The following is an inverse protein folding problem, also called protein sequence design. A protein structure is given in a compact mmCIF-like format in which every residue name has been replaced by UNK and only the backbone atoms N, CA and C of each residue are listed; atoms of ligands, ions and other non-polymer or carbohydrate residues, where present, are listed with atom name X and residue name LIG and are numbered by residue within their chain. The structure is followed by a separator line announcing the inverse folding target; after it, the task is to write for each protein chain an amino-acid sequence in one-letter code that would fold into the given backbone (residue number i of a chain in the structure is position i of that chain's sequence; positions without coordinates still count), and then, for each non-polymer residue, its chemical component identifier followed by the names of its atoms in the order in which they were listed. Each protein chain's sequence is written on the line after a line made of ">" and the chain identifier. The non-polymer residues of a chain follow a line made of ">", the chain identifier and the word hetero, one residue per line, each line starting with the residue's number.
data_IF_849991352028
#
_entry.id   IF_849991352028
#
_cell.length_a   1.000
_cell.length_b   1.000
_cell.length_c   1.000
_cell.angle_alpha   90.00
_cell.angle_beta   90.00
_cell.angle_gamma   90.00
#
_symmetry.space_group_name_H-M   'P 1'
#
loop_
_entity.id
_entity.type
_entity.pdbx_description
1 polymer ?
#
# COMPACT_ATOMS: atom_id res chain seq x y z
N UNK A 1 -8.39 -11.75 -12.22
CA UNK A 1 -7.91 -10.70 -11.36
C UNK A 1 -7.80 -9.56 -12.11
N UNK A 2 -6.79 -9.75 -13.05
CA UNK A 2 -6.13 -8.04 -13.78
C UNK A 2 -6.83 -7.93 -14.90
N UNK A 3 -7.95 -8.73 -15.39
CA UNK A 3 -8.54 -7.99 -16.36
C UNK A 3 -9.84 -7.19 -15.75
N UNK A 4 -10.34 -7.84 -14.29
CA UNK A 4 -11.20 -7.18 -13.47
C UNK A 4 -10.76 -5.90 -13.34
N UNK A 5 -9.45 -5.56 -12.92
CA UNK A 5 -8.68 -4.64 -12.02
C UNK A 5 -8.73 -3.17 -13.69
N UNK A 6 -8.08 -3.87 -14.33
CA UNK A 6 -7.87 -3.01 -15.61
C UNK A 6 -9.36 -2.23 -16.21
N UNK A 7 -10.65 -3.38 -16.28
CA UNK A 7 -11.72 -2.68 -16.62
C UNK A 7 -12.71 -2.25 -15.71
N UNK A 8 -12.34 -1.85 -14.40
CA UNK A 8 -12.94 -1.10 -12.71
C UNK A 8 -12.01 -0.10 -13.70
N UNK A 9 -10.58 0.27 -13.62
CA UNK A 9 -9.78 1.43 -13.92
C UNK A 9 -10.40 2.06 -15.22
N UNK A 10 -11.31 1.84 -15.89
CA UNK A 10 -11.81 2.63 -17.14
C UNK A 10 -12.48 2.82 -16.69
N UNK A 11 -13.96 2.72 -15.93
CA UNK A 11 -14.90 3.25 -15.37
C UNK A 11 -14.40 4.13 -14.90
N UNK A 12 -15.96 5.25 -14.77
CA UNK A 12 -15.94 5.84 -13.78
C UNK A 12 -17.29 5.78 -12.79
N UNK A 13 -18.05 4.40 -12.85
CA UNK A 13 -18.43 4.63 -11.85
C UNK A 13 -19.03 2.60 -12.15
N UNK A 14 -18.75 2.56 -10.62
CA UNK A 14 -19.06 0.89 -10.78
C UNK A 14 -20.16 0.28 -9.73
N UNK A 15 -20.16 -1.16 -9.85
CA UNK A 15 -21.69 -1.48 -8.73
C UNK A 15 -20.92 -1.67 -7.61
N UNK A 16 -21.69 -1.88 -6.45
CA UNK A 16 -20.69 -2.15 -5.34
C UNK A 16 -20.44 -3.45 -4.92
N UNK A 17 -21.35 -4.30 -6.20
CA UNK A 17 -20.66 -5.93 -6.36
C UNK A 17 -19.04 -6.00 -7.03
N UNK A 18 -18.90 -5.36 -7.70
CA UNK A 18 -17.93 -5.50 -8.47
C UNK A 18 -16.58 -5.17 -7.70
N UNK A 19 -17.06 -4.00 -6.96
CA UNK A 19 -15.66 -3.74 -5.79
C UNK A 19 -15.74 -4.29 -4.45
N UNK A 20 -16.76 -5.08 -3.95
CA UNK A 20 -16.51 -6.09 -3.03
C UNK A 20 -16.08 -7.20 -3.78
N UNK A 21 -15.97 -8.31 -5.29
CA UNK A 21 -15.53 -8.92 -5.32
C UNK A 21 -14.04 -8.45 -5.55
N UNK A 22 -13.60 -7.29 -6.15
CA UNK A 22 -12.59 -7.23 -6.62
C UNK A 22 -11.54 -6.91 -4.80
N UNK A 23 -12.47 -6.56 -3.80
CA UNK A 23 -11.46 -6.30 -2.94
C UNK A 23 -11.38 -7.63 -1.91
N UNK A 24 -12.06 -8.70 -2.34
CA UNK A 24 -12.40 -9.96 -1.82
C UNK A 24 -11.01 -10.43 -2.54
N UNK A 25 -10.66 -10.19 -3.68
CA UNK A 25 -9.52 -11.22 -4.15
C UNK A 25 -7.97 -10.26 -3.68
N UNK A 26 -8.16 -8.78 -3.69
CA UNK A 26 -6.86 -7.95 -3.06
C UNK A 26 -6.85 -8.31 -1.94
N UNK A 27 -7.72 -8.62 -0.81
CA UNK A 27 -7.41 -9.39 0.07
C UNK A 27 -7.27 -10.75 0.41
N UNK A 28 -7.38 -11.75 -0.72
CA UNK A 28 -6.76 -12.64 -0.72
C UNK A 28 -5.02 -12.20 -0.82
N UNK A 29 -4.63 -11.69 -2.30
CA UNK A 29 -3.41 -11.34 -2.68
C UNK A 29 -2.28 -10.71 -1.50
N UNK A 30 -3.37 -9.84 -0.38
CA UNK A 30 -2.54 -9.85 0.77
C UNK A 30 -1.65 -10.78 1.19
N UNK A 31 -2.25 -11.77 1.84
CA UNK A 31 -1.11 -12.52 2.05
C UNK A 31 -0.24 -12.99 1.54
N UNK A 32 0.04 -12.50 0.34
CA UNK A 32 1.30 -12.67 -0.62
C UNK A 32 2.46 -11.24 -0.38
N UNK A 33 1.19 -10.04 -0.52
CA UNK A 33 1.86 -8.39 -1.18
C UNK A 33 1.03 -8.43 0.07
N UNK A 34 2.04 -8.24 1.55
CA UNK A 34 1.79 -7.95 2.86
C UNK A 34 1.43 -6.30 2.58
N UNK A 35 2.36 -5.75 1.90
CA UNK A 35 2.39 -4.31 2.14
C UNK A 35 0.80 -3.83 1.52
N UNK A 36 0.07 -4.75 0.32
CA UNK A 36 -1.21 -4.62 -0.53
C UNK A 36 -2.34 -3.94 0.47
N UNK A 37 -2.44 -4.37 1.69
CA UNK A 37 -3.38 -4.20 3.02
C UNK A 37 -3.62 -2.45 2.94
N UNK A 38 -2.73 -1.40 3.10
CA UNK A 38 -2.83 -0.40 3.03
C UNK A 38 -3.65 0.03 1.81
N UNK A 39 -3.37 -0.31 0.64
CA UNK A 39 -4.31 0.24 -0.79
C UNK A 39 -5.26 -0.48 -0.77
N UNK A 40 -6.10 -1.50 0.24
CA UNK A 40 -7.42 -1.87 0.41
C UNK A 40 -8.16 -0.93 1.16
N UNK A 41 -7.30 -0.19 1.98
CA UNK A 41 -8.43 0.81 2.97
C UNK A 41 -9.27 1.86 1.96
N UNK A 42 -8.85 2.05 0.79
CA UNK A 42 -9.82 3.27 0.59
C UNK A 42 -10.77 2.79 -0.23
N UNK A 43 -10.62 0.99 -1.14
CA UNK A 43 -11.85 0.35 -1.43
C UNK A 43 -12.75 0.10 -0.38
N UNK A 44 -12.66 -0.29 0.65
CA UNK A 44 -13.49 -0.48 2.04
C UNK A 44 -14.28 0.82 2.37
N UNK A 45 -13.72 1.89 2.49
CA UNK A 45 -13.81 3.22 3.12
C UNK A 45 -15.05 3.80 1.58
N UNK A 46 -15.46 3.38 0.26
CA UNK A 46 -16.00 3.50 -0.31
C UNK A 46 -16.93 2.75 -0.53
N UNK A 47 -16.85 1.71 0.11
CA UNK A 47 -18.24 0.40 0.48
C UNK A 47 -18.92 1.09 1.63
N UNK A 48 -18.13 2.00 2.50
CA UNK A 48 -18.87 2.16 3.81
C UNK A 48 -20.48 2.85 3.93
N UNK A 49 -21.53 2.52 4.15
CA UNK A 49 -22.83 2.88 4.34
C UNK A 49 -23.43 2.40 2.71
N UNK A 50 -23.15 1.89 2.25
CA UNK A 50 -23.57 1.09 0.73
C UNK A 50 -24.38 -0.03 1.20
N UNK A 51 -25.49 -0.54 1.20
CA UNK A 51 -25.98 -2.03 1.17
C UNK A 51 -26.70 -2.47 0.20
N UNK A 52 -26.91 -2.03 -0.81
CA UNK A 52 -27.19 -2.42 -2.15
C UNK A 52 -26.31 -2.94 -3.40
N UNK A 53 -26.25 -3.95 -3.48
CA UNK A 53 -24.64 -5.07 -4.57
C UNK A 53 -25.33 -4.10 -5.78
N UNK A 54 -26.43 -3.77 -6.13
CA UNK A 54 -26.34 -2.86 -7.71
C UNK A 54 -26.55 -1.58 -7.86
N UNK A 55 -26.44 -0.60 -6.30
CA UNK A 55 -25.85 0.34 -6.75
C UNK A 55 -24.43 0.87 -7.04
N UNK A 56 -24.40 2.31 -7.47
CA UNK A 56 -23.07 3.06 -8.47
C UNK A 56 -22.23 3.44 -7.36
N UNK A 57 -20.90 3.15 -7.09
CA UNK A 57 -20.41 3.91 -6.75
C UNK A 57 -19.06 4.90 -7.47
N UNK A 58 -18.97 6.19 -7.31
CA UNK A 58 -18.17 7.06 -8.38
C UNK A 58 -16.79 6.16 -7.21
N UNK A 59 -15.70 6.18 -8.81
CA UNK A 59 -14.40 6.27 -8.34
C UNK A 59 -13.90 7.50 -8.15
N UNK A 60 -13.62 7.77 -7.40
CA UNK A 60 -12.33 8.79 -7.00
C UNK A 60 -10.99 8.75 -7.27
N UNK A 61 -10.58 9.99 -7.30
CA UNK A 61 -8.81 9.34 -7.79
C UNK A 61 -8.00 8.77 -6.83
N UNK A 62 -8.27 8.87 -5.71
CA UNK A 62 -7.37 8.07 -4.88
C UNK A 62 -7.18 6.25 -4.87
N UNK A 63 -8.62 6.29 -5.32
CA UNK A 63 -9.39 4.57 -5.27
C UNK A 63 -8.58 4.54 -6.76
N UNK A 64 -8.23 5.11 -7.56
CA UNK A 64 -7.76 4.52 -8.97
C UNK A 64 -6.54 4.69 -8.61
N UNK A 65 -5.69 5.18 -8.07
CA UNK A 65 -4.24 5.51 -7.70
C UNK A 65 -4.04 4.30 -6.92
N UNK A 66 -4.66 3.82 -5.94
CA UNK A 66 -4.30 2.48 -5.45
C UNK A 66 -4.71 1.21 -6.21
N UNK A 67 -5.81 1.07 -6.99
CA UNK A 67 -5.72 0.10 -8.13
C UNK A 67 -4.61 -0.30 -9.13
N UNK A 68 -3.55 1.20 -9.57
CA UNK A 68 -2.70 1.20 -10.19
C UNK A 68 -1.66 0.37 -9.28
N UNK A 69 -1.54 0.56 -8.01
CA UNK A 69 -0.60 0.43 -7.54
C UNK A 69 -0.57 -1.59 -7.26
N UNK A 70 -1.91 -1.99 -7.40
CA UNK A 70 -2.23 -3.36 -7.19
C UNK A 70 -1.58 -3.38 -8.61
N UNK A 71 -1.89 -3.05 -9.76
CA UNK A 71 -1.43 -3.66 -11.21
C UNK A 71 -0.01 -3.64 -11.21
N UNK A 72 0.76 -3.00 -10.72
CA UNK A 72 2.46 -2.64 -10.15
C UNK A 72 2.72 -3.63 -9.57
N UNK A 73 1.79 -4.52 -8.21
CA UNK A 73 2.23 -5.37 -7.74
C UNK A 73 2.40 -6.58 -8.33
N UNK A 74 1.16 -6.68 -9.13
CA UNK A 74 1.12 -7.99 -10.05
C UNK A 74 2.04 -7.98 -10.90
N UNK A 75 2.28 -7.15 -11.79
CA UNK A 75 3.25 -7.06 -12.77
C UNK A 75 4.69 -7.49 -12.35
N UNK A 76 4.87 -7.27 -10.85
CA UNK A 76 6.61 -7.25 -10.78
C UNK A 76 6.90 -8.22 -9.67
N UNK A 77 5.63 -8.86 -9.04
CA UNK A 77 5.67 -9.99 -8.15
C UNK A 77 6.08 -11.32 -8.27
N UNK A 78 7.37 -11.52 -7.89
CA UNK A 78 8.33 -12.49 -8.42
C UNK A 78 8.08 -14.29 -7.68
N UNK A 79 6.99 -14.02 -7.15
CA UNK A 79 6.13 -14.93 -6.42
C UNK A 79 6.60 -15.16 -5.30
N UNK A 80 7.39 -15.23 -4.29
CA UNK A 80 8.04 -14.67 -3.40
C UNK A 80 7.44 -14.11 -2.22
N UNK A 81 6.42 -14.41 -1.39
CA UNK A 81 5.76 -13.97 -0.42
C UNK A 81 6.95 -12.42 0.32
N UNK A 82 6.34 -11.35 0.93
CA UNK A 82 7.89 -10.25 1.38
C UNK A 82 8.03 -11.20 2.71
N UNK A 83 7.10 -11.83 3.51
CA UNK A 83 7.05 -12.73 4.80
C UNK A 83 8.69 -13.65 4.51
N UNK A 84 8.61 -14.13 3.38
CA UNK A 84 9.76 -15.04 2.90
C UNK A 84 11.05 -14.75 3.02
N UNK A 85 10.95 -13.48 3.11
CA UNK A 85 12.37 -12.35 3.18
C UNK A 85 12.77 -12.33 4.81
N UNK A 86 11.89 -13.17 5.49
CA UNK A 86 12.77 -13.25 6.69
C UNK A 86 12.81 -14.27 7.38
N UNK A 87 12.83 -15.38 6.20
CA UNK A 87 13.22 -16.56 6.36
C UNK A 87 14.60 -17.06 5.64
N UNK A 88 15.10 -16.26 4.54
CA UNK A 88 16.52 -16.63 4.21
C UNK A 88 17.75 -15.75 5.28
N UNK A 89 18.93 -16.50 5.25
CA UNK A 89 19.90 -15.84 5.93
C UNK A 89 20.27 -14.40 5.24
N UNK A 90 19.67 -13.44 5.50
CA UNK A 90 20.40 -11.81 5.11
C UNK A 90 21.19 -11.48 6.10
N UNK A 91 22.59 -11.35 5.51
CA UNK A 91 23.62 -10.92 6.77
C UNK A 91 23.11 -9.38 6.28
N UNK A 92 21.94 -9.29 6.50
CA UNK A 92 21.32 -7.16 6.05
C UNK A 92 19.94 -7.55 7.20
N UNK A 93 20.35 -6.67 7.96
CA UNK A 93 19.51 -6.82 9.22
C UNK A 93 19.25 -5.18 9.04
N UNK A 94 18.60 -4.45 8.98
CA UNK A 94 17.99 -3.26 9.36
C UNK A 94 16.50 -2.71 10.03
N UNK A 95 16.94 -1.86 10.55
CA UNK A 95 15.85 -1.35 11.74
C UNK A 95 15.66 -0.15 11.51
N UNK A 96 14.34 0.20 11.44
CA UNK A 96 14.15 1.63 10.73
C UNK A 96 12.18 2.24 11.74
N UNK A 97 12.64 3.68 12.18
CA UNK A 97 10.96 3.97 12.96
C UNK A 97 11.06 4.92 12.39
N UNK A 98 9.71 5.81 12.29
CA UNK A 98 9.18 6.93 11.77
C UNK A 98 7.96 7.24 12.75
N UNK A 99 8.11 9.03 13.08
CA UNK A 99 7.20 9.50 14.17
C UNK A 99 6.59 10.46 12.67
N UNK A 100 5.30 10.33 13.01
CA UNK A 100 3.87 11.11 12.20
C UNK A 100 4.23 12.25 12.03
N UNK A 101 4.99 13.42 13.48
CA UNK A 101 5.04 14.33 13.17
C UNK A 101 6.42 14.75 13.71
N UNK A 102 7.67 14.27 13.52
CA UNK A 102 9.05 14.48 13.55
C UNK A 102 10.03 14.57 12.50
N UNK A 103 9.85 12.73 12.52
CA UNK A 103 10.38 12.76 11.19
C UNK A 103 11.28 10.84 11.47
N UNK A 104 12.29 10.61 10.75
CA UNK A 104 12.19 9.23 10.80
C UNK A 104 13.92 8.57 11.32
N UNK A 105 14.23 7.84 11.32
CA UNK A 105 15.57 7.03 11.53
C UNK A 105 15.53 5.80 11.26
N UNK A 106 16.66 5.27 10.85
CA UNK A 106 17.19 4.29 10.21
C UNK A 106 18.63 3.54 10.80
N UNK A 107 18.71 2.63 10.81
CA UNK A 107 20.16 1.92 11.83
C UNK A 107 20.43 0.56 10.79
N UNK A 108 21.22 0.89 10.22
CA UNK A 108 22.14 -0.14 9.64
C UNK A 108 24.03 -0.71 10.11
N UNK A 109 24.25 -1.77 10.10
CA UNK A 109 25.66 -2.24 10.54
C UNK A 109 26.47 -1.11 11.10
N UNK A 110 25.93 -0.52 12.48
CA UNK A 110 26.96 0.20 12.89
C UNK A 110 26.88 1.53 12.03
N UNK A 111 25.99 1.71 11.11
CA UNK A 111 25.73 3.13 10.52
C UNK A 111 24.24 3.69 11.21
N UNK A 112 23.97 4.73 11.20
CA UNK A 112 22.04 5.31 11.28
C UNK A 112 22.53 6.65 10.69
N UNK A 113 21.30 6.75 9.93
CA UNK A 113 20.45 7.90 9.24
C UNK A 113 19.21 8.34 10.13
N UNK A 114 19.12 9.99 10.63
CA UNK A 114 17.86 10.45 11.07
C UNK A 114 17.76 11.75 10.72
N UNK A 115 16.61 12.09 10.15
CA UNK A 115 16.05 13.57 9.48
C UNK A 115 14.98 13.60 9.77
N UNK A 116 14.83 14.96 10.01
CA UNK A 116 13.13 15.79 10.48
C UNK A 116 12.51 15.52 9.02
N UNK A 117 11.36 15.20 9.23
CA UNK A 117 10.48 15.44 8.20
C UNK A 117 10.85 16.48 7.21
N UNK A 118 10.10 17.18 6.18
CA UNK A 118 10.12 18.43 5.54
C UNK A 118 8.67 18.98 5.82
N UNK A 119 8.63 20.39 6.25
CA UNK A 119 7.40 21.42 6.52
C UNK A 119 6.15 20.82 6.32
N UNK A 120 6.44 20.41 4.41
CA UNK A 120 5.27 20.57 4.36
C UNK A 120 4.30 18.55 4.47
N UNK A 121 5.12 17.72 5.20
CA UNK A 121 4.91 16.40 5.54
C UNK A 121 4.41 16.20 6.94
N UNK A 122 4.93 17.63 7.71
CA UNK A 122 4.29 17.71 9.09
C UNK A 122 2.85 18.11 9.18
N UNK A 123 2.69 18.79 8.51
CA UNK A 123 1.14 20.11 8.09
C UNK A 123 0.10 19.10 6.97
N UNK A 124 1.04 18.38 6.43
CA UNK A 124 -0.14 16.92 5.20
C UNK A 124 -0.89 16.27 5.62
N UNK A 125 -0.60 15.40 6.24
CA UNK A 125 -1.39 14.47 7.19
C UNK A 125 -1.04 13.03 6.37
N UNK A 126 0.43 12.36 6.40
CA UNK A 126 0.78 11.28 5.96
C UNK A 126 -0.03 9.92 6.30
N UNK A 127 -0.22 8.88 5.90
CA UNK A 127 -0.71 7.75 6.42
C UNK A 127 0.90 7.39 7.16
N UNK A 128 0.85 6.82 8.49
CA UNK A 128 2.00 5.81 9.17
C UNK A 128 2.61 4.68 8.06
N UNK A 129 1.75 4.15 7.76
CA UNK A 129 2.02 3.06 6.33
C UNK A 129 3.38 3.78 5.77
N UNK A 130 2.95 4.74 4.83
CA UNK A 130 4.17 5.57 4.32
C UNK A 130 4.94 6.11 4.59
N UNK A 131 4.99 6.60 6.11
CA UNK A 131 6.27 7.07 6.97
C UNK A 131 7.14 5.90 7.28
N UNK A 132 6.64 4.73 7.27
CA UNK A 132 6.95 3.57 7.85
C UNK A 132 8.08 2.93 6.83
N UNK A 133 7.53 3.17 5.18
CA UNK A 133 8.27 2.69 4.11
C UNK A 133 9.49 3.76 3.58
N UNK A 134 9.31 4.59 3.85
CA UNK A 134 10.50 5.92 3.63
C UNK A 134 11.63 5.72 4.41
N UNK A 135 12.25 5.28 5.04
CA UNK A 135 13.11 5.10 5.86
C UNK A 135 14.01 3.51 5.60
N UNK A 136 12.95 3.01 4.93
CA UNK A 136 13.55 1.64 4.35
C UNK A 136 13.51 1.72 2.56
N UNK A 137 13.09 2.67 2.35
CA UNK A 137 14.16 3.02 0.43
C UNK A 137 15.04 3.81 1.17
N UNK A 138 15.36 4.66 1.72
CA UNK A 138 16.52 5.53 2.07
C UNK A 138 17.50 4.53 2.57
N UNK A 139 17.40 3.47 3.43
CA UNK A 139 18.58 2.35 3.86
C UNK A 139 18.66 1.39 2.16
N UNK A 140 17.87 1.88 1.35
CA UNK A 140 18.07 0.42 -0.27
C UNK A 140 19.06 1.62 -0.92
N UNK A 141 18.67 2.85 -0.66
CA UNK A 141 19.15 3.60 -1.66
C UNK A 141 20.77 4.24 -1.31
N UNK A 142 21.67 3.96 0.09
CA UNK A 142 23.02 4.47 0.33
C UNK A 142 23.59 3.17 0.86
#
# INVERSE_FOLDING_TARGET
>A
MMRTLTDILQRRKVTVRDIQVLLGHLNFACRVVWAGRTFCRRLGLALAGRELPHHHVRLIAGVKADLRMWGMFFKHFNGIPLQYWQVVDWDVQIFSDAAGGSGFGVYWDGKYCAESWPVSWTRGGRSIAFLELFPLIVAVCV
#
